data_IF_921260829063
#
_entry.id   IF_921260829063
#
_cell.length_a   1.000
_cell.length_b   1.000
_cell.length_c   1.000
_cell.angle_alpha   90.00
_cell.angle_beta   90.00
_cell.angle_gamma   90.00
#
_symmetry.space_group_name_H-M   'P 1'
#
loop_
_entity.id
_entity.type
_entity.pdbx_description
1 polymer ?
#
# COMPACT_ATOMS: atom_id res chain seq x y z
N UNK A 1 -13.02 16.68 -34.39
CA UNK A 1 -13.63 15.69 -33.42
C UNK A 1 -12.58 16.04 -32.08
N UNK A 2 -12.88 16.11 -31.00
CA UNK A 2 -12.48 16.66 -29.99
C UNK A 2 -11.56 15.40 -29.28
N UNK A 3 -9.93 15.36 -28.82
CA UNK A 3 -9.65 14.17 -28.54
C UNK A 3 -8.87 14.79 -27.09
N UNK A 4 -9.04 13.45 -26.52
CA UNK A 4 -8.61 13.35 -24.73
C UNK A 4 -7.03 13.39 -24.86
N UNK A 5 -6.72 13.88 -23.75
CA UNK A 5 -4.86 14.19 -23.99
C UNK A 5 -4.25 13.26 -23.71
N UNK A 6 -2.98 13.13 -24.39
CA UNK A 6 -2.43 11.98 -23.84
C UNK A 6 -2.31 12.05 -22.70
N UNK A 7 -1.93 12.50 -21.68
CA UNK A 7 -2.07 11.95 -20.24
C UNK A 7 -3.23 11.23 -19.80
N UNK A 8 -4.28 11.83 -20.78
CA UNK A 8 -5.41 11.13 -20.08
C UNK A 8 -6.12 9.69 -20.31
N UNK A 9 -5.15 9.26 -22.10
CA UNK A 9 -5.13 8.10 -22.57
C UNK A 9 -3.95 7.10 -21.98
N UNK A 10 -3.17 7.37 -21.41
CA UNK A 10 -1.58 7.15 -20.98
C UNK A 10 -2.13 6.21 -19.12
N UNK A 11 -3.35 6.92 -18.26
CA UNK A 11 -3.85 6.68 -17.06
C UNK A 11 -3.92 5.34 -16.92
N UNK A 12 -3.59 4.70 -16.23
CA UNK A 12 -3.99 2.96 -15.92
C UNK A 12 -4.99 2.98 -15.20
N UNK A 13 -5.98 1.96 -15.69
CA UNK A 13 -7.71 1.53 -15.50
C UNK A 13 -6.96 0.69 -13.83
N UNK A 14 -7.37 0.73 -12.65
CA UNK A 14 -7.34 0.13 -11.50
C UNK A 14 -7.09 -1.26 -11.78
N UNK A 15 -6.44 -1.94 -11.44
CA UNK A 15 -6.52 -3.69 -11.45
C UNK A 15 -7.03 -4.25 -10.80
N UNK A 16 -7.79 -4.06 -9.51
CA UNK A 16 -8.06 -4.00 -8.98
C UNK A 16 -9.71 -3.97 -8.56
N UNK A 17 -10.41 -2.70 -9.38
CA UNK A 17 -11.65 -2.14 -9.77
C UNK A 17 -12.05 -2.58 -11.00
N UNK A 18 -11.43 -3.40 -11.84
CA UNK A 18 -12.06 -4.02 -13.03
C UNK A 18 -13.02 -4.93 -12.86
N UNK A 19 -12.68 -5.94 -12.12
CA UNK A 19 -13.37 -6.65 -11.57
C UNK A 19 -15.07 -6.43 -10.34
N UNK A 20 -15.09 -5.35 -10.42
CA UNK A 20 -16.26 -5.28 -9.27
C UNK A 20 -17.35 -4.94 -9.97
N UNK A 21 -17.76 -5.16 -11.66
CA UNK A 21 -18.83 -5.28 -12.64
C UNK A 21 -19.33 -6.76 -11.89
N UNK A 22 -18.39 -7.74 -12.27
CA UNK A 22 -18.55 -9.58 -11.99
C UNK A 22 -19.14 -9.79 -10.29
N UNK A 23 -18.02 -8.96 -9.67
CA UNK A 23 -18.67 -8.76 -8.29
C UNK A 23 -20.02 -8.45 -8.01
N UNK A 24 -20.58 -7.94 -8.32
CA UNK A 24 -21.72 -7.33 -8.11
C UNK A 24 -23.03 -8.12 -9.42
N UNK A 25 -22.25 -8.61 -10.78
CA UNK A 25 -23.17 -9.46 -11.14
C UNK A 25 -23.68 -11.31 -9.60
N UNK A 26 -22.25 -11.44 -9.56
CA UNK A 26 -22.60 -12.32 -8.39
C UNK A 26 -23.73 -12.28 -7.46
N UNK A 27 -23.34 -10.89 -6.81
CA UNK A 27 -24.28 -10.57 -5.69
C UNK A 27 -25.65 -10.80 -6.10
N UNK A 28 -25.99 -10.14 -7.63
CA UNK A 28 -27.73 -10.06 -8.42
C UNK A 28 -28.20 -11.38 -8.36
N UNK A 29 -27.44 -12.52 -8.26
CA UNK A 29 -27.44 -13.88 -8.07
C UNK A 29 -27.70 -14.38 -6.74
N UNK A 30 -27.48 -13.96 -5.68
CA UNK A 30 -27.58 -14.10 -4.67
C UNK A 30 -26.59 -15.04 -3.86
N UNK A 31 -24.82 -14.63 -4.29
CA UNK A 31 -23.86 -15.03 -4.47
C UNK A 31 -23.21 -14.32 -3.28
N UNK A 32 -22.63 -14.77 -1.78
CA UNK A 32 -22.29 -14.57 -1.36
C UNK A 32 -20.60 -14.03 -1.48
N UNK A 33 -20.01 -12.72 -1.50
CA UNK A 33 -18.82 -12.49 -2.03
C UNK A 33 -17.80 -12.23 -0.95
N UNK A 34 -17.05 -12.94 -0.50
CA UNK A 34 -15.61 -12.76 0.03
C UNK A 34 -14.53 -11.57 -0.59
N UNK A 35 -14.89 -10.07 -0.35
CA UNK A 35 -13.69 -9.34 -0.94
C UNK A 35 -12.63 -9.19 0.50
N UNK A 36 -11.70 -10.57 -0.59
CA UNK A 36 -10.38 -9.92 -0.15
C UNK A 36 -9.40 -9.57 -1.43
N UNK A 37 -9.75 -8.84 -2.11
CA UNK A 37 -8.93 -7.86 -3.73
C UNK A 37 -8.81 -6.18 -2.49
N UNK A 38 -9.41 -5.44 -1.52
CA UNK A 38 -9.48 -4.44 -1.21
C UNK A 38 -8.83 -4.87 0.40
N UNK A 39 -8.13 -4.04 0.57
CA UNK A 39 -7.59 -3.33 1.82
C UNK A 39 -8.36 -2.30 2.41
N UNK A 40 -9.69 -2.38 2.76
CA UNK A 40 -9.93 -1.62 3.73
C UNK A 40 -10.27 -2.26 4.86
N UNK A 41 -9.65 -1.88 6.14
CA UNK A 41 -10.03 -2.27 7.40
C UNK A 41 -11.39 -2.32 7.86
N UNK A 42 -11.86 -3.57 8.54
CA UNK A 42 -13.26 -3.97 8.89
C UNK A 42 -13.16 -3.52 10.69
N UNK A 43 -12.05 -3.55 10.85
CA UNK A 43 -12.20 -3.14 12.90
C UNK A 43 -12.67 -1.91 12.80
N UNK A 44 -14.10 -1.84 13.54
CA UNK A 44 -14.01 -0.60 13.91
C UNK A 44 -13.55 0.99 13.81
N UNK A 45 -13.91 1.65 13.29
CA UNK A 45 -13.24 3.23 13.59
C UNK A 45 -13.61 3.44 15.18
N UNK A 46 -12.23 3.97 15.75
CA UNK A 46 -12.75 4.23 17.20
C UNK A 46 -14.01 5.32 17.16
N UNK A 47 -15.04 4.87 18.32
CA UNK A 47 -16.10 5.57 18.59
C UNK A 47 -15.82 7.07 18.90
N UNK A 48 -14.84 6.96 19.88
CA UNK A 48 -14.33 8.63 20.47
C UNK A 48 -13.82 9.51 19.31
N UNK A 49 -13.14 9.16 18.01
CA UNK A 49 -12.50 9.77 17.11
C UNK A 49 -13.71 10.30 15.94
N UNK A 50 -14.89 9.83 16.14
CA UNK A 50 -16.27 9.98 15.30
C UNK A 50 -17.13 10.69 16.36
N UNK A 51 -16.85 10.47 17.41
CA UNK A 51 -17.75 11.38 18.69
C UNK A 51 -16.90 12.77 18.35
N UNK A 52 -16.10 12.81 18.25
CA UNK A 52 -15.36 14.34 18.35
C UNK A 52 -15.84 15.00 16.89
N UNK A 53 -16.19 14.19 15.80
CA UNK A 53 -16.92 15.10 14.64
C UNK A 53 -17.95 15.19 14.60
N UNK A 54 -19.01 14.26 15.57
CA UNK A 54 -20.51 14.91 15.82
C UNK A 54 -20.94 15.67 16.38
N UNK A 55 -19.59 15.86 17.57
CA UNK A 55 -19.55 16.92 18.71
C UNK A 55 -18.90 18.44 17.92
N UNK A 56 -18.49 18.43 17.04
CA UNK A 56 -17.61 19.50 16.05
C UNK A 56 -18.66 20.77 16.09
N UNK A 57 -19.35 22.34 16.69
CA UNK A 57 -20.31 22.87 16.59
C UNK A 57 -19.68 24.01 15.56
N UNK A 58 -19.67 23.95 14.21
CA UNK A 58 -19.02 24.86 13.54
C UNK A 58 -20.57 25.72 12.88
N UNK A 59 -20.02 27.25 13.19
CA UNK A 59 -21.35 28.42 12.77
C UNK A 59 -20.98 28.17 11.34
N UNK A 60 -20.22 28.59 10.96
CA UNK A 60 -19.40 28.25 9.01
C UNK A 60 -17.76 27.48 9.45
N UNK A 61 -17.93 26.77 7.85
CA UNK A 61 -17.16 25.71 7.92
C UNK A 61 -16.05 26.29 6.54
N UNK A 62 -15.09 26.78 7.91
CA UNK A 62 -14.02 27.70 7.16
C UNK A 62 -12.73 26.70 6.54
N UNK A 63 -12.38 27.44 5.67
CA UNK A 63 -11.06 26.79 4.82
C UNK A 63 -10.32 27.02 6.14
N UNK A 64 -9.17 25.94 6.37
CA UNK A 64 -8.08 25.78 7.13
C UNK A 64 -6.62 26.61 6.34
N UNK A 65 -6.03 26.73 7.20
CA UNK A 65 -4.66 26.68 7.14
C UNK A 65 -4.14 25.52 5.70
N UNK A 66 -3.28 26.03 4.70
CA UNK A 66 -3.15 25.35 3.42
C UNK A 66 -2.18 23.71 4.09
N UNK A 67 -1.01 23.89 4.84
CA UNK A 67 -0.76 22.94 5.55
C UNK A 67 -1.44 21.93 6.94
N UNK A 68 -2.66 22.50 6.57
CA UNK A 68 -3.57 22.36 8.06
C UNK A 68 -3.34 22.69 9.23
N UNK A 69 -4.49 22.36 10.26
CA UNK A 69 -4.36 23.13 11.25
C UNK A 69 -3.28 22.64 12.36
N UNK A 70 -2.80 23.91 12.74
CA UNK A 70 -1.79 23.96 13.31
C UNK A 70 -2.01 22.50 14.79
N UNK A 71 -3.23 23.11 15.62
CA UNK A 71 -3.11 22.02 16.54
C UNK A 71 -3.31 21.03 16.13
N UNK A 72 -3.72 20.23 14.91
CA UNK A 72 -3.48 18.79 14.61
C UNK A 72 -2.09 18.69 14.27
N UNK A 73 -1.26 19.43 13.35
CA UNK A 73 0.23 19.01 12.97
C UNK A 73 1.16 18.98 14.63
N UNK A 74 0.95 19.66 15.18
CA UNK A 74 1.74 19.68 16.54
C UNK A 74 1.13 18.37 17.38
N UNK A 75 0.08 17.67 17.26
CA UNK A 75 -0.26 16.51 17.62
C UNK A 75 0.21 14.95 16.92
N UNK A 76 0.48 15.66 15.48
CA UNK A 76 1.16 14.93 14.92
C UNK A 76 2.69 14.58 15.14
N UNK A 77 3.20 15.97 15.81
CA UNK A 77 4.63 16.13 16.08
C UNK A 77 4.78 14.56 17.60
N UNK A 78 4.28 14.69 18.61
CA UNK A 78 3.66 14.08 19.29
C UNK A 78 3.73 12.50 19.00
N UNK A 79 2.93 12.13 18.19
CA UNK A 79 2.64 11.07 17.32
C UNK A 79 3.87 10.15 16.99
N UNK A 80 4.97 11.22 16.38
CA UNK A 80 5.89 10.80 15.55
C UNK A 80 7.09 10.37 16.73
N UNK A 81 7.13 11.53 17.74
CA UNK A 81 8.05 11.59 18.48
C UNK A 81 7.63 10.55 19.44
N UNK A 82 6.76 9.82 19.69
CA UNK A 82 7.02 8.27 20.27
C UNK A 82 7.39 7.04 19.71
N UNK A 83 7.30 7.68 18.33
CA UNK A 83 8.23 6.71 17.50
C UNK A 83 9.66 6.50 17.18
N UNK A 84 10.20 7.92 17.85
CA UNK A 84 11.54 8.30 18.16
C UNK A 84 11.47 9.17 16.54
N UNK A 85 10.80 8.96 16.17
CA UNK A 85 11.03 10.48 15.01
C UNK A 85 10.60 11.74 15.28
N UNK A 86 12.39 12.66 15.56
CA UNK A 86 12.13 14.09 15.54
C UNK A 86 11.28 14.86 14.81
N UNK A 87 10.22 15.79 14.57
CA UNK A 87 10.31 17.01 13.61
C UNK A 87 9.87 17.89 14.28
N UNK A 88 9.33 19.01 13.57
CA UNK A 88 8.66 20.23 13.71
C UNK A 88 7.38 19.95 12.82
N UNK A 89 6.40 20.94 13.69
CA UNK A 89 4.91 21.14 12.90
C UNK A 89 5.47 21.50 11.76
N UNK A 90 6.20 22.48 11.53
CA UNK A 90 6.02 23.48 10.03
C UNK A 90 6.78 22.35 9.43
N UNK A 91 7.20 21.48 9.32
CA UNK A 91 8.01 20.05 8.42
C UNK A 91 6.80 19.59 8.22
N UNK A 92 5.24 19.58 8.47
CA UNK A 92 4.11 18.55 8.32
C UNK A 92 3.44 19.51 7.37
N UNK A 93 3.17 19.01 6.25
CA UNK A 93 1.81 19.23 5.38
C UNK A 93 0.50 18.13 5.24
N UNK A 94 -0.55 18.56 5.96
CA UNK A 94 -1.79 17.68 5.50
C UNK A 94 -2.01 17.49 4.51
N UNK A 95 -2.51 16.52 3.79
CA UNK A 95 -2.75 16.30 2.46
C UNK A 95 -4.31 15.11 2.40
N UNK A 96 -4.76 15.53 1.35
CA UNK A 96 -6.13 14.46 1.12
C UNK A 96 -5.67 13.40 0.97
N UNK A 97 -5.46 12.95 2.44
CA UNK A 97 -5.02 11.01 2.20
C UNK A 97 -3.38 10.88 1.39
N UNK A 98 -3.11 9.77 1.81
CA UNK A 98 -1.29 9.39 1.16
C UNK A 98 -1.64 9.96 -0.30
N UNK A 99 -2.56 9.42 -1.37
CA UNK A 99 -2.55 10.06 -2.29
C UNK A 99 -2.07 11.41 -2.55
N UNK A 100 -2.97 12.05 -2.07
CA UNK A 100 -2.09 13.62 -1.81
C UNK A 100 -0.64 13.63 -1.57
N UNK A 101 -0.11 13.19 -0.86
CA UNK A 101 1.04 12.90 -0.52
C UNK A 101 2.29 12.95 -1.56
N UNK A 102 2.36 11.71 -1.87
CA UNK A 102 2.50 10.86 -2.94
C UNK A 102 3.02 11.78 -3.96
N UNK A 103 1.64 12.22 -4.71
CA UNK A 103 1.45 13.50 -5.81
C UNK A 103 2.18 14.53 -5.53
N UNK A 104 2.25 14.83 -4.33
CA UNK A 104 2.80 16.56 -4.17
C UNK A 104 4.26 16.12 -4.15
N UNK A 105 4.71 15.16 -3.69
CA UNK A 105 6.26 14.68 -3.33
C UNK A 105 6.92 14.35 -4.73
N UNK A 106 6.14 13.63 -5.72
CA UNK A 106 6.81 13.15 -6.93
C UNK A 106 6.18 15.19 -7.88
N UNK A 107 5.49 15.90 -7.54
CA UNK A 107 5.78 17.33 -8.41
C UNK A 107 6.50 17.89 -7.99
N UNK A 108 6.93 18.24 -6.34
CA UNK A 108 7.66 18.95 -5.83
C UNK A 108 9.38 18.47 -6.23
N UNK A 109 9.70 17.46 -6.35
CA UNK A 109 11.17 16.76 -6.44
C UNK A 109 11.21 16.12 -7.84
N UNK A 110 10.35 16.06 -8.79
CA UNK A 110 10.59 15.37 -10.00
C UNK A 110 10.22 16.64 -11.46
N UNK A 111 11.08 16.40 -12.45
CA UNK A 111 10.63 17.45 -13.83
C UNK A 111 10.10 16.09 -14.76
N UNK A 112 9.09 16.39 -15.48
CA UNK A 112 8.81 15.81 -16.87
C UNK A 112 9.73 14.87 -17.52
N UNK A 113 9.64 14.01 -17.21
CA UNK A 113 10.38 12.54 -17.50
C UNK A 113 11.64 12.22 -16.81
N UNK A 114 11.75 12.52 -15.73
CA UNK A 114 12.56 11.99 -14.80
C UNK A 114 12.07 10.66 -14.07
N UNK A 115 12.79 9.79 -13.91
CA UNK A 115 13.13 8.40 -13.20
C UNK A 115 12.78 8.39 -11.83
N UNK A 116 12.23 7.40 -11.40
CA UNK A 116 11.89 6.55 -9.89
C UNK A 116 11.87 4.95 -10.16
N UNK A 117 13.04 4.84 -9.61
CA UNK A 117 13.23 3.21 -8.91
C UNK A 117 11.88 2.71 -8.31
N UNK A 118 11.55 1.95 -8.89
CA UNK A 118 10.64 1.83 -7.49
C UNK A 118 10.30 -0.20 -7.39
N UNK A 119 10.91 -1.06 -6.07
CA UNK A 119 10.92 -2.32 -6.08
C UNK A 119 9.54 -2.40 -6.07
N UNK A 120 9.27 -3.64 -7.25
CA UNK A 120 7.77 -4.43 -7.64
C UNK A 120 8.08 -5.97 -7.34
N UNK A 121 6.39 -6.60 -6.82
CA UNK A 121 5.29 -5.68 -7.12
C UNK A 121 4.83 -4.65 -5.69
N UNK A 122 4.41 -3.39 -6.72
CA UNK A 122 4.18 -2.26 -5.71
C UNK A 122 2.73 -1.59 -5.42
N UNK A 123 2.64 -1.22 -4.78
CA UNK A 123 1.08 -0.25 -5.12
C UNK A 123 0.76 0.59 -6.53
N UNK A 124 0.02 -0.48 -7.13
CA UNK A 124 -0.85 -0.19 -8.22
C UNK A 124 -0.98 1.20 -8.97
N UNK A 125 -1.37 1.74 -7.57
CA UNK A 125 -1.80 4.02 -7.69
C UNK A 125 -0.33 4.22 -8.46
N UNK A 126 1.13 4.02 -7.74
CA UNK A 126 1.90 4.73 -8.03
C UNK A 126 2.28 4.87 -9.84
N UNK A 127 1.72 3.44 -10.32
CA UNK A 127 2.03 3.98 -11.99
C UNK A 127 1.05 5.66 -12.51
N UNK A 128 -0.32 5.41 -11.57
CA UNK A 128 -1.20 6.66 -11.94
C UNK A 128 -0.94 8.21 -11.34
N UNK A 129 -0.06 8.23 -10.38
CA UNK A 129 0.84 9.25 -9.64
C UNK A 129 1.79 9.22 -10.56
N UNK A 130 2.78 8.73 -11.00
CA UNK A 130 3.58 9.08 -12.37
C UNK A 130 3.12 9.44 -13.29
N UNK A 131 2.32 8.98 -13.91
CA UNK A 131 1.43 9.87 -15.12
C UNK A 131 1.06 10.88 -14.91
N UNK A 132 0.05 11.16 -14.12
CA UNK A 132 0.17 12.52 -13.46
C UNK A 132 1.23 13.34 -13.28
N UNK A 133 2.06 13.22 -12.86
CA UNK A 133 3.27 14.00 -12.83
C UNK A 133 3.95 14.30 -14.03
N UNK A 134 4.08 13.51 -14.90
CA UNK A 134 4.41 12.97 -15.79
C UNK A 134 6.01 12.84 -15.85
N UNK A 135 5.95 11.62 -14.61
CA UNK A 135 7.66 10.91 -14.52
C UNK A 135 7.70 9.17 -15.14
N UNK A 136 8.85 8.82 -14.83
CA UNK A 136 8.81 7.61 -15.70
C UNK A 136 8.98 6.54 -14.40
N UNK A 137 8.10 5.47 -14.24
CA UNK A 137 8.65 4.46 -13.25
C UNK A 137 9.51 3.18 -13.92
N UNK A 138 10.59 2.91 -13.15
CA UNK A 138 11.59 2.06 -13.41
C UNK A 138 11.64 1.07 -12.12
N UNK A 139 10.82 -0.10 -12.85
CA UNK A 139 10.47 -1.19 -11.91
C UNK A 139 11.90 -1.84 -11.60
N UNK A 140 12.25 -2.36 -10.84
CA UNK A 140 13.20 -3.48 -10.10
C UNK A 140 12.39 -4.68 -9.26
N UNK A 141 12.19 -5.80 -10.15
CA UNK A 141 12.10 -6.97 -9.42
C UNK A 141 12.09 -7.54 -8.30
N UNK A 142 11.31 -7.28 -7.43
CA UNK A 142 11.63 -8.90 -6.26
C UNK A 142 10.81 -9.79 -5.96
N UNK A 143 11.57 -10.83 -5.97
CA UNK A 143 11.01 -12.13 -6.06
C UNK A 143 10.41 -12.64 -4.86
N UNK A 144 9.16 -13.88 -5.18
CA UNK A 144 8.38 -14.41 -4.59
C UNK A 144 8.88 -15.62 -3.68
N UNK A 145 10.17 -16.15 -4.24
CA UNK A 145 11.34 -17.02 -3.88
C UNK A 145 11.77 -16.62 -2.56
N UNK A 146 12.45 -15.30 -2.31
CA UNK A 146 12.93 -14.16 -1.48
C UNK A 146 11.84 -13.62 -0.47
N UNK A 147 10.77 -13.82 -0.43
CA UNK A 147 9.50 -13.16 -0.20
C UNK A 147 9.67 -11.86 -0.49
N UNK A 148 9.84 -11.41 -1.51
CA UNK A 148 10.08 -10.19 -1.92
C UNK A 148 11.25 -9.04 -1.62
N UNK A 149 12.32 -9.38 -0.43
CA UNK A 149 13.28 -8.61 -0.02
C UNK A 149 14.20 -8.03 -1.57
N UNK A 150 14.60 -6.83 -0.73
CA UNK A 150 14.69 -6.10 -1.53
C UNK A 150 16.19 -6.59 -2.55
N UNK A 151 16.30 -6.31 -3.79
CA UNK A 151 17.29 -6.21 -4.76
C UNK A 151 18.60 -5.92 -4.46
N UNK A 152 19.25 -6.45 -4.65
CA UNK A 152 21.07 -6.49 -4.12
C UNK A 152 21.19 -5.02 -4.47
N UNK A 153 22.00 -4.29 -4.07
CA UNK A 153 22.57 -2.88 -4.34
C UNK A 153 22.98 -2.72 -5.54
N UNK A 154 23.78 -4.20 -6.05
CA UNK A 154 24.25 -3.79 -7.31
C UNK A 154 23.64 -4.00 -8.67
N UNK A 155 22.20 -4.58 -8.46
CA UNK A 155 20.91 -4.37 -9.35
C UNK A 155 20.27 -2.95 -9.22
N UNK A 156 20.23 -2.41 -8.17
CA UNK A 156 19.44 -1.01 -7.96
C UNK A 156 20.38 0.44 -8.62
N UNK A 157 21.85 -0.12 -8.40
CA UNK A 157 22.51 0.91 -9.13
C UNK A 157 22.76 0.84 -10.75
N UNK A 158 23.03 -0.63 -10.99
CA UNK A 158 22.80 -0.72 -12.51
C UNK A 158 21.58 0.03 -13.23
N UNK A 159 20.50 0.14 -12.53
CA UNK A 159 19.01 1.24 -12.89
C UNK A 159 19.45 2.53 -13.06
N UNK A 160 20.50 3.23 -12.35
CA UNK A 160 20.30 4.60 -12.06
C UNK A 160 20.77 4.99 -13.31
N UNK A 161 20.10 5.87 -14.07
CA UNK A 161 20.85 7.04 -15.19
C UNK A 161 20.79 8.55 -14.41
N UNK A 162 21.58 9.66 -15.59
CA UNK A 162 21.22 11.11 -15.05
C UNK A 162 19.43 11.87 -14.83
N UNK A 163 19.11 10.97 -15.27
CA UNK A 163 17.25 10.92 -15.56
C UNK A 163 16.62 10.18 -13.49
N UNK A 164 17.11 9.61 -13.10
CA UNK A 164 16.58 9.09 -12.05
C UNK A 164 16.72 9.86 -11.15
N UNK A 165 15.82 10.44 -10.11
CA UNK A 165 15.89 11.29 -9.55
C UNK A 165 15.15 10.86 -7.84
N UNK A 166 15.10 9.58 -7.53
CA UNK A 166 14.38 8.97 -6.56
C UNK A 166 14.39 7.57 -6.18
N UNK A 167 14.60 7.26 -5.37
CA UNK A 167 13.47 5.63 -5.12
C UNK A 167 12.26 5.71 -4.15
N UNK A 168 11.56 4.71 -4.25
CA UNK A 168 10.00 5.25 -3.66
C UNK A 168 10.00 3.85 -3.43
N UNK A 169 9.59 3.50 -1.60
CA UNK A 169 9.17 2.44 -1.22
C UNK A 169 8.31 2.57 -0.30
N UNK A 170 7.49 1.10 0.23
CA UNK A 170 6.49 1.17 0.68
C UNK A 170 6.80 0.56 2.35
N UNK A 171 6.99 1.09 3.14
CA UNK A 171 7.15 0.09 4.46
C UNK A 171 6.30 -0.17 5.90
N UNK A 172 5.42 -0.81 5.90
CA UNK A 172 5.68 -2.59 5.47
C UNK A 172 4.82 -2.32 4.19
N UNK A 173 5.48 -3.07 3.09
CA UNK A 173 4.97 -3.10 1.88
C UNK A 173 3.19 -3.50 0.97
N UNK A 174 2.84 -2.86 0.69
CA UNK A 174 1.44 -3.22 -0.26
C UNK A 174 2.01 -3.32 -1.91
N UNK A 175 2.10 -4.38 -2.56
CA UNK A 175 1.53 -5.51 -1.94
C UNK A 175 1.77 -7.33 -1.08
N UNK A 176 2.89 -6.80 -0.60
CA UNK A 176 3.59 -7.82 -0.03
C UNK A 176 3.56 -8.44 1.21
N UNK A 177 2.99 -7.36 1.73
CA UNK A 177 3.90 -7.16 3.41
C UNK A 177 4.73 -7.55 3.59
N UNK A 178 5.83 -7.03 2.80
CA UNK A 178 7.05 -7.01 3.49
C UNK A 178 7.34 -5.76 4.25
N UNK A 179 8.21 -6.32 5.32
CA UNK A 179 9.00 -5.61 6.36
C UNK A 179 10.07 -5.12 5.90
N UNK A 180 10.68 -4.00 5.27
CA UNK A 180 12.07 -3.88 5.25
C UNK A 180 13.11 -4.10 6.63
N UNK A 181 14.32 -4.59 6.25
CA UNK A 181 15.00 -4.82 7.63
C UNK A 181 15.95 -3.33 8.07
N UNK A 182 16.95 -3.15 8.93
CA UNK A 182 17.79 -1.89 9.66
C UNK A 182 18.57 -2.20 8.46
N UNK A 183 19.39 -3.03 7.93
CA UNK A 183 20.29 -3.31 7.08
C UNK A 183 19.84 -2.94 5.55
N UNK A 184 18.57 -3.34 5.22
CA UNK A 184 17.94 -2.94 4.25
C UNK A 184 18.02 -1.05 3.56
N UNK A 185 17.44 -0.64 4.93
CA UNK A 185 17.23 0.60 5.07
C UNK A 185 18.86 1.52 4.96
N UNK A 186 19.78 0.80 5.46
CA UNK A 186 20.91 0.96 5.86
C UNK A 186 21.55 1.19 4.38
N UNK A 187 21.16 0.45 3.67
CA UNK A 187 21.57 -0.28 1.77
C UNK A 187 21.18 1.52 1.26
N UNK A 188 19.70 1.41 1.64
CA UNK A 188 19.23 2.73 1.09
C UNK A 188 19.43 4.30 0.87
N UNK A 189 19.90 4.05 2.16
CA UNK A 189 20.62 5.40 2.77
C UNK A 189 21.83 5.56 2.21
N UNK A 190 22.99 4.51 1.59
CA UNK A 190 24.10 4.74 0.95
C UNK A 190 23.73 5.12 -0.50
N UNK A 191 22.93 4.23 -0.86
CA UNK A 191 22.47 4.60 -2.65
C UNK A 191 22.10 6.12 -2.53
N UNK A 192 21.03 6.59 -1.96
CA UNK A 192 20.57 7.87 -2.16
C UNK A 192 21.38 8.56 -1.50
N UNK A 193 22.71 8.65 -0.78
CA UNK A 193 23.77 9.29 -0.60
C UNK A 193 24.96 9.91 -1.42
N UNK A 194 25.41 8.36 -2.56
CA UNK A 194 26.03 7.99 -3.01
C UNK A 194 25.95 8.46 -4.33
N UNK A 195 24.41 9.02 -5.04
CA UNK A 195 24.15 9.57 -6.33
C UNK A 195 22.92 10.06 -5.81
N UNK A 196 22.69 11.36 -4.50
CA UNK A 196 21.79 12.18 -4.51
C UNK A 196 20.90 12.10 -4.69
N UNK A 197 19.82 11.33 -4.32
CA UNK A 197 18.63 10.56 -4.90
C UNK A 197 17.73 10.92 -3.76
N UNK A 198 16.12 11.51 -4.13
CA UNK A 198 15.38 11.64 -2.97
C UNK A 198 14.73 9.63 -3.10
N UNK A 199 14.52 10.05 -1.42
CA UNK A 199 13.83 8.52 -1.01
C UNK A 199 12.33 8.59 -0.44
N UNK A 200 11.69 8.21 -1.96
CA UNK A 200 10.04 8.18 -0.87
C UNK A 200 9.63 7.56 -0.03
N UNK A 201 9.33 7.38 1.13
CA UNK A 201 8.66 6.57 2.11
C UNK A 201 7.49 6.71 2.32
N UNK A 202 6.47 5.50 1.93
CA UNK A 202 5.38 5.52 2.28
C UNK A 202 4.92 4.72 2.72
N UNK A 203 4.32 5.13 4.37
CA UNK A 203 4.51 4.59 5.34
C UNK A 203 3.18 4.51 5.93
N UNK A 204 1.70 4.14 5.30
CA UNK A 204 0.94 3.79 5.26
C UNK A 204 0.34 3.32 6.67
N UNK A 205 1.52 1.60 6.50
CA UNK A 205 0.80 0.68 7.23
C UNK A 205 2.02 0.34 8.34
N UNK A 206 2.70 1.56 8.44
CA UNK A 206 4.20 1.79 10.13
C UNK A 206 3.21 1.10 11.55
N UNK A 207 2.60 0.88 11.77
CA UNK A 207 1.47 0.45 12.78
C UNK A 207 1.36 -1.35 12.68
N UNK A 208 1.60 -1.60 11.19
CA UNK A 208 0.99 -3.41 11.59
C UNK A 208 2.29 -4.20 11.08
N UNK A 209 3.61 -3.85 11.97
CA UNK A 209 4.67 -4.67 11.78
C UNK A 209 3.98 -5.87 13.02
N UNK A 210 4.16 -7.06 12.55
CA UNK A 210 4.13 -8.32 13.36
C UNK A 210 5.95 -9.10 13.55
N UNK A 211 6.70 -9.25 12.62
CA UNK A 211 8.28 -9.51 12.37
C UNK A 211 9.01 -8.25 12.42
N UNK A 212 9.56 -7.98 13.35
CA UNK A 212 10.46 -6.81 13.90
C UNK A 212 9.94 -5.53 14.53
N UNK A 213 10.85 -4.86 14.23
CA UNK A 213 10.44 -2.75 14.49
C UNK A 213 10.28 -2.88 12.69
N UNK A 214 9.46 -1.30 12.73
CA UNK A 214 9.68 -0.49 11.54
C UNK A 214 11.09 0.61 11.86
N UNK A 215 11.53 0.48 10.67
CA UNK A 215 12.57 1.16 10.11
C UNK A 215 11.81 2.18 9.54
N UNK A 216 11.31 4.16 10.15
CA UNK A 216 11.41 4.87 9.02
C UNK A 216 12.30 4.95 7.97
N UNK A 217 12.35 5.89 7.33
CA UNK A 217 12.93 6.76 6.68
C UNK A 217 13.60 7.72 7.37
N UNK A 218 12.65 8.44 8.27
CA UNK A 218 13.16 9.59 9.00
C UNK A 218 14.02 9.13 10.08
N UNK A 219 14.63 7.96 10.47
CA UNK A 219 15.16 7.39 11.15
C UNK A 219 16.67 7.54 10.47
N UNK A 220 16.97 7.40 8.77
CA UNK A 220 18.31 7.24 8.31
C UNK A 220 19.34 8.80 8.56
N UNK A 221 20.08 8.31 9.10
CA UNK A 221 21.35 9.50 9.32
C UNK A 221 21.72 10.55 8.41
N UNK A 222 22.27 11.10 8.59
CA UNK A 222 22.74 12.38 7.14
C UNK A 222 21.96 12.15 5.68
N UNK A 223 20.68 11.99 6.27
CA UNK A 223 20.11 12.05 4.55
C UNK A 223 18.74 12.72 5.10
N UNK A 224 18.80 13.84 5.65
CA UNK A 224 17.33 14.79 6.20
C UNK A 224 16.85 15.14 4.87
N UNK A 225 17.22 16.19 4.43
CA UNK A 225 17.62 16.73 2.60
C UNK A 225 16.65 15.38 1.55
N UNK A 226 17.21 14.01 1.80
CA UNK A 226 16.63 12.94 0.82
C UNK A 226 15.48 12.05 1.04
N UNK A 227 14.72 12.53 2.32
CA UNK A 227 13.64 12.19 2.77
C UNK A 227 12.57 12.87 2.54
N UNK A 228 11.50 11.95 2.37
CA UNK A 228 10.29 12.51 2.05
C UNK A 228 9.32 11.20 2.93
N UNK A 229 8.99 11.49 3.57
CA UNK A 229 7.96 10.34 4.23
C UNK A 229 6.16 11.10 3.90
N UNK A 230 5.48 10.45 3.49
CA UNK A 230 4.07 10.16 3.04
C UNK A 230 3.27 9.17 3.97
N UNK A 231 2.34 9.55 4.72
CA UNK A 231 2.13 8.69 5.67
C UNK A 231 -0.20 9.33 5.64
N UNK A 232 -0.56 7.96 6.49
CA UNK A 232 -1.56 8.28 5.87
C UNK A 232 -2.76 7.98 7.53
N UNK A 233 -4.03 8.55 7.98
CA UNK A 233 -4.44 7.78 9.19
C UNK A 233 -5.44 6.81 9.00
N UNK A 234 -5.63 6.32 7.05
CA UNK A 234 -6.47 5.71 6.33
C UNK A 234 -6.40 3.98 7.11
N UNK A 235 -5.50 3.67 7.50
CA UNK A 235 -5.55 2.06 8.02
C UNK A 235 -5.42 2.11 9.27
N UNK A 236 -4.38 2.90 9.91
CA UNK A 236 -4.09 2.61 11.50
C UNK A 236 -5.66 2.98 12.10
N UNK A 237 -6.39 3.89 12.02
CA UNK A 237 -7.53 4.34 12.96
C UNK A 237 -8.80 3.58 12.01
N UNK A 238 -8.62 2.47 10.83
CA UNK A 238 -10.16 2.46 9.63
C UNK A 238 -10.74 3.71 9.63
N UNK A 239 -9.95 4.54 9.16
CA UNK A 239 -10.50 6.05 8.86
C UNK A 239 -10.45 6.42 7.22
N UNK A 240 -10.48 4.89 6.25
CA UNK A 240 -10.10 5.38 4.97
C UNK A 240 -11.38 6.46 4.32
N UNK A 241 -12.29 7.20 4.75
CA UNK A 241 -12.95 7.61 4.78
C UNK A 241 -13.04 9.24 4.78
N UNK A 242 -12.50 9.06 5.95
CA UNK A 242 -11.68 10.72 6.51
C UNK A 242 -10.78 11.51 4.88
N UNK A 243 -10.36 10.35 4.33
CA UNK A 243 -9.16 11.47 3.89
C UNK A 243 -8.07 12.24 4.11
N UNK A 244 -7.40 12.01 5.37
CA UNK A 244 -6.92 12.31 5.83
C UNK A 244 -5.21 11.78 5.46
N UNK A 245 -4.04 12.43 5.52
CA UNK A 245 -2.99 11.84 5.78
C UNK A 245 -1.65 13.23 5.27
N UNK A 246 -0.52 13.01 5.51
CA UNK A 246 0.51 13.68 5.45
C UNK A 246 1.73 13.78 4.93
N UNK A 247 2.59 14.72 4.39
CA UNK A 247 3.49 14.68 3.61
C UNK A 247 4.80 15.34 4.70
N UNK A 248 5.59 14.78 4.55
CA UNK A 248 6.89 15.34 5.96
C UNK A 248 8.20 15.10 4.96
N UNK A 249 9.17 16.47 5.45
CA UNK A 249 10.15 16.13 5.59
C UNK A 249 11.11 17.32 5.75
N UNK A 250 12.04 17.50 5.92
CA UNK A 250 13.35 17.96 6.65
C UNK A 250 14.00 19.08 5.57
N UNK A 251 13.87 18.62 4.42
CA UNK A 251 14.19 19.41 3.26
C UNK A 251 13.46 20.92 3.39
N UNK A 252 13.61 22.32 3.58
CA UNK A 252 12.98 23.20 3.41
C UNK A 252 12.62 23.64 1.95
N UNK A 253 13.60 23.73 0.75
CA UNK A 253 13.29 23.88 -0.24
C UNK A 253 12.04 22.68 -1.08
N UNK A 254 11.91 21.45 -0.51
CA UNK A 254 10.93 20.58 -1.39
C UNK A 254 9.65 20.95 -0.59
N UNK A 255 9.49 21.31 0.90
CA UNK A 255 8.99 21.67 2.00
C UNK A 255 7.92 23.11 1.21
N UNK A 256 8.99 24.02 0.99
CA UNK A 256 8.32 25.24 0.41
C UNK A 256 7.62 24.89 -1.35
N UNK A 257 8.33 24.33 -2.03
CA UNK A 257 7.64 24.04 -3.35
C UNK A 257 6.06 23.20 -3.35
N UNK A 258 6.32 22.41 -2.15
CA UNK A 258 4.89 21.18 -1.74
C UNK A 258 3.53 22.08 -0.99
N UNK A 259 4.06 23.61 -0.65
CA UNK A 259 3.33 24.49 0.17
C UNK A 259 2.79 25.29 -0.84
N UNK A 260 3.06 25.49 -2.15
CA UNK A 260 2.59 25.82 -3.22
C UNK A 260 1.78 25.30 -3.97
N UNK A 261 1.92 23.97 -3.92
CA UNK A 261 0.66 23.08 -4.52
C UNK A 261 -0.57 22.89 -3.32
N UNK A 262 -0.18 22.40 -2.14
CA UNK A 262 -1.25 22.76 -0.78
C UNK A 262 -2.10 24.21 -1.09
N UNK A 263 -1.19 25.18 -1.39
CA UNK A 263 -1.86 26.61 -1.54
C UNK A 263 -3.07 26.30 -2.53
N UNK A 264 -2.35 25.55 -3.94
CA UNK A 264 -3.23 26.11 -4.69
C UNK A 264 -4.70 24.92 -4.65
N UNK A 265 -4.46 23.69 -3.85
CA UNK A 265 -5.66 22.89 -3.61
C UNK A 265 -6.39 23.74 -2.37
N UNK A 266 -5.98 24.67 -1.76
CA UNK A 266 -6.75 25.88 -0.64
C UNK A 266 -6.51 24.77 0.70
N UNK A 267 -7.29 24.17 1.34
CA UNK A 267 -7.03 23.38 2.52
C UNK A 267 -7.83 21.83 2.94
N UNK A 268 -6.70 20.98 3.53
CA UNK A 268 -6.92 19.69 3.58
C UNK A 268 -8.86 19.20 4.42
N UNK A 269 -9.49 18.22 4.06
CA UNK A 269 -10.91 18.16 4.31
C UNK A 269 -10.50 18.38 6.02
N UNK A 270 -11.54 19.47 6.55
CA UNK A 270 -12.25 20.37 8.06
C UNK A 270 -12.00 19.08 8.97
N UNK A 271 -13.35 17.95 8.53
CA UNK A 271 -14.04 17.12 9.57
C UNK A 271 -12.60 16.10 9.61
N UNK A 272 -11.80 15.52 8.46
CA UNK A 272 -11.27 14.53 8.94
C UNK A 272 -9.99 15.07 9.43
N UNK A 273 -9.49 16.36 9.80
CA UNK A 273 -8.38 17.12 10.80
C UNK A 273 -8.95 16.86 11.91
N UNK A 274 -10.47 17.29 12.67
CA UNK A 274 -11.47 16.93 13.80
C UNK A 274 -11.15 15.57 14.12
N UNK A 275 -11.59 14.50 13.36
CA UNK A 275 -11.57 13.02 13.44
C UNK A 275 -9.54 12.55 14.44
N UNK A 276 -8.91 13.10 13.27
CA UNK A 276 -6.91 12.87 13.13
C UNK A 276 -6.90 13.32 14.40
N UNK A 277 -7.16 14.22 14.60
CA UNK A 277 -6.46 15.11 15.88
C UNK A 277 -7.02 14.41 17.40
N UNK A 278 -8.62 13.89 17.09
CA UNK A 278 -8.84 13.19 18.18
C UNK A 278 -8.54 11.76 18.44
N UNK A 279 -8.04 10.93 17.15
CA UNK A 279 -7.08 9.94 16.87
C UNK A 279 -6.01 9.80 17.71
N UNK A 280 -5.05 10.64 17.81
CA UNK A 280 -3.65 10.76 18.81
C UNK A 280 -4.12 10.45 19.77
N UNK A 281 -4.96 11.00 20.73
CA UNK A 281 -5.20 10.72 22.01
C UNK A 281 -6.06 9.79 22.83
N UNK A 282 -6.01 7.99 21.65
CA UNK A 282 -6.20 7.07 21.75
C UNK A 282 -5.19 6.17 22.79
N UNK A 283 -5.79 5.31 23.79
CA UNK A 283 -5.38 4.74 24.34
C UNK A 283 -3.76 4.07 24.00
N UNK A 284 -2.41 4.55 24.20
CA UNK A 284 -1.24 3.46 23.70
C UNK A 284 -1.59 1.95 23.12
N UNK A 285 -2.33 1.39 24.00
CA UNK A 285 -2.36 0.05 23.75
C UNK A 285 -3.37 -0.15 22.63
N UNK A 286 -3.92 0.76 21.86
CA UNK A 286 -5.06 0.99 20.63
C UNK A 286 -4.11 -0.05 19.50
N UNK A 287 -3.18 -0.21 19.31
CA UNK A 287 -2.38 -0.21 18.06
C UNK A 287 -1.94 -1.66 18.34
N UNK A 288 -1.51 -2.16 19.58
CA UNK A 288 -1.21 -3.53 20.33
C UNK A 288 -2.31 -4.45 19.72
N UNK A 289 -3.62 -3.74 19.78
CA UNK A 289 -4.90 -4.73 19.97
C UNK A 289 -5.31 -4.58 18.65
N UNK A 290 -4.99 -3.81 17.81
CA UNK A 290 -5.37 -4.15 15.67
C UNK A 290 -4.57 -4.42 15.56
N UNK A 291 -3.08 -4.52 15.84
CA UNK A 291 -1.77 -5.72 15.37
C UNK A 291 -2.06 -7.01 15.84
N UNK A 292 -2.15 -7.27 17.03
CA UNK A 292 -2.55 -8.48 17.42
C UNK A 292 -3.57 -9.13 16.31
N UNK A 293 -4.67 -8.50 16.90
CA UNK A 293 -6.08 -8.68 15.50
C UNK A 293 -5.07 -9.44 14.43
N UNK A 294 -4.50 -8.26 13.38
CA UNK A 294 -4.34 -8.49 12.04
C UNK A 294 -3.15 -9.49 12.10
N UNK A 295 -2.17 -9.67 13.00
CA UNK A 295 -1.33 -10.86 13.05
C UNK A 295 -2.28 -12.44 13.26
N UNK A 296 -3.65 -12.29 13.82
CA UNK A 296 -3.89 -13.53 13.95
C UNK A 296 -4.67 -13.88 12.45
N UNK A 297 -5.25 -13.15 11.95
CA UNK A 297 -5.74 -13.30 10.47
C UNK A 297 -4.63 -13.67 9.17
N UNK A 298 -3.63 -13.07 9.65
CA UNK A 298 -1.88 -13.31 8.57
C UNK A 298 -1.54 -14.48 8.96
N UNK A 299 -1.63 -15.05 10.22
CA UNK A 299 -1.18 -16.69 10.37
C UNK A 299 -2.08 -17.76 9.85
N UNK A 300 -3.58 -17.36 10.04
CA UNK A 300 -4.62 -18.11 9.76
C UNK A 300 -4.70 -18.32 7.88
N UNK A 301 -4.40 -16.78 7.36
CA UNK A 301 -4.60 -17.18 5.54
C UNK A 301 -3.29 -17.17 4.94
N UNK A 302 -2.02 -17.44 5.72
CA UNK A 302 -0.87 -18.00 5.35
C UNK A 302 -0.81 -19.85 5.48
N UNK A 303 -0.90 -20.30 6.52
CA UNK A 303 -1.82 -21.50 7.07
C UNK A 303 -2.59 -22.23 5.97
N UNK A 304 -3.60 -21.75 5.70
CA UNK A 304 -4.64 -22.19 4.69
C UNK A 304 -3.74 -21.86 3.35
N UNK A 305 -3.42 -21.06 3.00
CA UNK A 305 -2.50 -21.22 1.49
C UNK A 305 -1.66 -21.97 1.41
N UNK A 306 -0.81 -21.88 2.39
CA UNK A 306 0.49 -23.16 2.45
C UNK A 306 0.16 -24.31 2.26
N UNK A 307 -1.50 -24.59 3.16
CA UNK A 307 -1.77 -26.03 2.95
C UNK A 307 -2.63 -26.65 1.66
N UNK A 308 -2.62 -25.58 0.32
CA UNK A 308 -3.23 -26.25 -0.38
C UNK A 308 -1.82 -25.98 -1.76
N UNK A 309 -2.50 -27.49 -2.38
CA UNK A 309 -1.76 -27.83 -3.46
C UNK A 309 -0.99 -27.11 -4.31
N UNK A 310 0.09 -27.25 -4.39
CA UNK A 310 0.56 -25.95 -5.28
C UNK A 310 0.69 -24.66 -4.72
N UNK A 311 0.28 -23.93 -4.27
CA UNK A 311 0.21 -22.77 -3.51
C UNK A 311 1.49 -22.87 -2.77
N UNK A 312 2.20 -21.07 -3.03
CA UNK A 312 3.15 -20.56 -2.33
C UNK A 312 2.71 -19.40 -1.87
N UNK A 313 2.58 -18.85 -0.57
CA UNK A 313 2.77 -17.67 0.04
C UNK A 313 3.84 -18.03 1.06
N UNK A 314 4.61 -16.43 1.20
CA UNK A 314 5.67 -15.99 1.95
C UNK A 314 5.03 -15.74 3.12
N UNK A 315 5.54 -15.67 4.07
CA UNK A 315 5.01 -14.90 5.60
C UNK A 315 4.77 -13.32 5.47
N UNK A 316 4.04 -12.26 5.33
CA UNK A 316 4.30 -11.15 5.29
C UNK A 316 4.62 -10.48 7.00
N UNK A 317 5.62 -10.10 6.96
CA UNK A 317 6.00 -9.49 7.98
C UNK A 317 5.56 -8.17 8.48
N UNK A 318 4.71 -7.72 7.52
CA UNK A 318 3.86 -6.41 8.10
C UNK A 318 2.60 -6.14 6.99
N UNK A 319 2.11 -5.02 7.40
CA UNK A 319 0.31 -4.26 6.57
C UNK A 319 -0.53 -5.37 6.90
N UNK A 320 -1.44 -5.41 6.06
CA UNK A 320 -2.49 -6.24 5.75
C UNK A 320 -2.55 -7.41 4.30
N UNK A 321 -1.87 -7.61 3.53
CA UNK A 321 -1.83 -8.12 2.53
C UNK A 321 -0.84 -9.19 2.82
N UNK A 322 -0.89 -10.39 1.33
CA UNK A 322 -0.05 -11.31 1.28
C UNK A 322 0.17 -11.55 -0.58
N UNK A 323 1.26 -11.63 -0.62
CA UNK A 323 1.24 -12.30 -2.02
C UNK A 323 1.32 -13.95 -2.04
N UNK A 324 0.15 -14.72 -2.87
CA UNK A 324 0.26 -15.84 -3.17
C UNK A 324 1.01 -16.32 -4.54
N UNK A 325 1.50 -17.18 -5.20
CA UNK A 325 1.55 -17.61 -6.20
C UNK A 325 0.35 -19.04 -6.14
N UNK A 326 0.01 -18.80 -7.39
CA UNK A 326 -1.10 -20.26 -7.67
C UNK A 326 -1.02 -21.31 -8.45
N UNK A 327 -1.20 -22.11 -8.81
CA UNK A 327 -1.46 -23.20 -9.80
C UNK A 327 -2.13 -23.14 -10.57
N UNK A 328 -2.14 -22.28 -11.40
CA UNK A 328 -3.13 -21.20 -12.41
C UNK A 328 -2.19 -20.74 -13.76
N UNK A 329 -3.14 -20.89 -14.86
CA UNK A 329 -2.03 -20.27 -16.15
C UNK A 329 -2.21 -18.71 -16.41
N UNK A 330 -3.29 -18.10 -15.90
CA UNK A 330 -3.60 -16.32 -15.68
C UNK A 330 -4.11 -15.57 -14.28
N UNK A 331 -3.66 -15.26 -13.36
CA UNK A 331 -4.32 -14.62 -12.35
C UNK A 331 -5.32 -13.54 -12.95
N UNK A 332 -5.44 -12.58 -14.33
CA UNK A 332 -6.41 -12.16 -14.39
C UNK A 332 -7.92 -13.30 -14.67
N UNK A 333 -7.70 -14.34 -15.51
CA UNK A 333 -8.86 -14.93 -15.48
C UNK A 333 -9.62 -15.95 -14.95
N UNK A 334 -8.09 -16.25 -13.92
CA UNK A 334 -8.84 -17.24 -12.23
C UNK A 334 -9.71 -15.88 -11.95
N UNK A 335 -9.30 -14.77 -11.15
CA UNK A 335 -10.13 -14.11 -10.53
C UNK A 335 -11.30 -13.80 -11.31
N UNK A 336 -11.12 -13.52 -12.30
CA UNK A 336 -13.06 -13.05 -13.29
C UNK A 336 -13.84 -14.35 -13.50
N UNK A 337 -13.00 -15.78 -13.77
CA UNK A 337 -14.13 -16.89 -13.35
C UNK A 337 -14.49 -17.19 -12.16
N UNK A 338 -13.69 -17.18 -10.95
CA UNK A 338 -14.11 -16.71 -9.75
C UNK A 338 -15.73 -16.04 -9.24
N UNK A 339 -16.08 -14.88 -9.85
CA UNK A 339 -17.03 -14.21 -9.65
C UNK A 339 -18.18 -14.42 -11.29
N UNK A 340 -17.78 -14.88 -12.34
CA UNK A 340 -18.51 -15.34 -13.21
C UNK A 340 -19.21 -16.64 -13.17
N UNK A 341 -18.24 -17.29 -13.17
CA UNK A 341 -18.46 -18.97 -13.09
C UNK A 341 -18.76 -20.04 -11.90
N UNK A 342 -17.48 -19.72 -11.21
CA UNK A 342 -17.28 -20.64 -9.74
C UNK A 342 -18.58 -20.03 -8.77
N UNK A 343 -19.22 -21.49 -8.33
CA UNK A 343 -19.77 -20.94 -6.66
C UNK A 343 -19.31 -22.29 -6.11
N UNK A 344 -19.11 -22.42 -4.60
CA UNK A 344 -19.72 -23.16 -3.87
C UNK A 344 -20.43 -22.64 -2.83
N UNK A 345 -21.60 -23.53 -2.65
CA UNK A 345 -22.85 -23.16 -1.13
C UNK A 345 -23.15 -21.66 -1.52
N UNK A 346 -23.30 -20.92 -2.72
CA UNK A 346 -23.68 -19.62 -2.64
C UNK A 346 -22.28 -19.20 -2.55
N UNK A 347 -21.82 -19.03 -2.19
CA UNK A 347 -19.90 -18.24 -2.10
C UNK A 347 -19.05 -18.27 -3.03
N UNK A 348 -18.48 -17.27 -2.73
CA UNK A 348 -17.58 -17.54 -4.03
C UNK A 348 -16.32 -16.14 -3.25
N UNK A 349 -14.74 -16.22 -3.68
CA UNK A 349 -13.69 -15.17 -3.80
C UNK A 349 -14.11 -13.75 -4.30
N UNK A 350 -13.47 -12.86 -3.85
CA UNK A 350 -12.98 -11.95 -4.71
C UNK A 350 -11.20 -11.50 -4.38
N UNK A 351 -10.17 -11.79 -5.23
CA UNK A 351 -8.85 -11.51 -5.61
C UNK A 351 -8.67 -10.49 -6.29
N UNK A 352 -7.13 -10.33 -5.82
CA UNK A 352 -6.48 -8.92 -7.20
C UNK A 352 -5.60 -9.68 -7.68
N UNK A 353 -5.79 -9.47 -9.01
CA UNK A 353 -4.93 -10.34 -10.04
C UNK A 353 -3.41 -9.66 -9.90
N UNK A 354 -2.09 -10.19 -9.67
CA UNK A 354 -1.21 -9.25 -9.53
C UNK A 354 -0.48 -9.26 -10.86
N UNK A 355 -1.01 -9.18 -11.79
CA UNK A 355 -0.31 -8.51 -12.73
C UNK A 355 -0.33 -7.12 -13.07
N UNK A 356 -1.46 -6.55 -12.51
CA UNK A 356 -1.75 -4.80 -12.12
C UNK A 356 -0.49 -4.15 -10.94
N UNK A 357 0.08 -4.59 -10.38
CA UNK A 357 1.03 -4.61 -9.51
C UNK A 357 2.94 -4.38 -9.66
N UNK A 358 2.88 -5.03 -10.67
CA UNK A 358 4.21 -5.26 -12.07
C UNK A 358 3.87 -3.87 -13.05
N UNK A 359 5.30 -3.11 -13.04
CA UNK A 359 5.55 -2.44 -14.27
C UNK A 359 6.23 -2.93 -15.53
N UNK A 360 6.59 -4.56 -14.94
CA UNK A 360 7.71 -5.58 -15.94
C UNK A 360 6.42 -6.09 -16.91
N UNK A 361 6.18 -6.21 -17.58
CA UNK A 361 5.38 -7.13 -18.53
C UNK A 361 5.67 -8.37 -18.13
N UNK A 362 4.57 -9.26 -18.48
CA UNK A 362 4.56 -10.58 -17.99
C UNK A 362 4.68 -11.44 -16.69
N UNK A 363 5.09 -10.24 -15.76
CA UNK A 363 5.19 -10.48 -14.62
C UNK A 363 4.01 -10.74 -13.92
N UNK A 364 3.75 -11.86 -12.50
CA UNK A 364 2.59 -11.98 -10.93
C UNK A 364 1.49 -12.57 -12.11
N UNK A 365 1.81 -13.56 -13.33
CA UNK A 365 0.34 -14.15 -14.05
C UNK A 365 0.14 -14.98 -13.67
N UNK A 366 0.70 -15.87 -12.85
CA UNK A 366 -0.04 -16.38 -11.82
C UNK A 366 0.50 -16.50 -9.89
N UNK A 367 0.54 -15.23 -9.87
CA UNK A 367 0.27 -14.71 -8.69
C UNK A 367 -0.79 -13.76 -7.98
N UNK A 368 -1.36 -13.39 -6.76
CA UNK A 368 -3.02 -12.95 -6.64
C UNK A 368 -2.23 -12.52 -5.04
N UNK A 369 -2.60 -11.27 -4.75
CA UNK A 369 -2.59 -10.26 -3.57
C UNK A 369 -3.85 -10.74 -2.37
N UNK A 370 -3.77 -10.98 -1.34
CA UNK A 370 -5.09 -10.88 -1.17
C UNK A 370 -5.07 -10.42 0.64
N UNK A 371 -5.86 -9.50 0.79
CA UNK A 371 -6.03 -8.41 1.32
C UNK A 371 -6.26 -9.39 2.92
N UNK A 372 -5.81 -9.42 4.66
CA UNK A 372 -6.56 -10.25 5.82
C UNK A 372 -7.00 -9.79 6.64
N UNK A 373 -8.16 -8.67 5.91
CA UNK A 373 -8.80 -7.80 6.52
C UNK A 373 -10.35 -8.06 7.01
N UNK A 374 -10.80 -9.46 6.99
CA UNK A 374 -12.08 -9.99 6.68
C UNK A 374 -11.84 -10.61 8.54
N UNK A 375 -13.13 -10.33 9.09
CA UNK A 375 -13.26 -11.33 10.19
C UNK A 375 -12.31 -12.52 9.95
N UNK A 376 -11.98 -13.69 11.26
CA UNK A 376 -11.25 -15.08 11.38
C UNK A 376 -12.18 -16.42 10.47
N UNK A 377 -13.74 -15.87 11.01
CA UNK A 377 -14.78 -16.79 10.67
C UNK A 377 -14.97 -16.55 8.78
N UNK A 378 -14.87 -15.67 8.21
CA UNK A 378 -15.27 -15.17 7.15
C UNK A 378 -14.08 -15.14 5.78
N UNK A 379 -12.36 -15.05 6.90
CA UNK A 379 -11.47 -15.60 6.06
C UNK A 379 -11.17 -17.34 6.22
N UNK A 380 -11.85 -17.71 7.23
CA UNK A 380 -11.80 -19.19 7.23
C UNK A 380 -12.63 -19.44 5.93
N UNK A 381 -13.96 -19.33 5.76
CA UNK A 381 -15.01 -19.80 4.65
C UNK A 381 -14.21 -19.16 3.54
N UNK A 382 -13.54 -17.99 3.28
CA UNK A 382 -13.12 -17.76 2.09
C UNK A 382 -11.83 -18.38 1.83
N UNK A 383 -11.30 -18.86 2.25
CA UNK A 383 -9.97 -20.03 1.47
C UNK A 383 -10.53 -21.22 1.65
N UNK A 384 -11.85 -21.92 2.47
CA UNK A 384 -11.85 -22.96 1.94
C UNK A 384 -12.60 -23.21 0.41
N UNK A 385 -12.89 -21.67 0.27
CA UNK A 385 -14.01 -21.78 -1.17
C UNK A 385 -12.77 -21.24 -1.90
N UNK A 386 -11.82 -21.01 -1.79
CA UNK A 386 -10.70 -20.90 -2.80
C UNK A 386 -9.90 -22.03 -2.63
N UNK A 387 -9.60 -23.14 -2.18
CA UNK A 387 -8.96 -24.14 -2.28
C UNK A 387 -10.04 -24.68 -3.00
N UNK A 388 -11.27 -25.24 -3.27
CA UNK A 388 -12.27 -26.01 -4.14
C UNK A 388 -12.20 -25.20 -5.82
N UNK A 389 -12.09 -23.78 -5.09
CA UNK A 389 -12.35 -23.25 -6.39
C UNK A 389 -10.40 -23.54 -7.36
N UNK A 390 -10.23 -23.60 -6.45
CA UNK A 390 -8.09 -24.01 -7.50
C UNK A 390 -8.45 -25.59 -7.83
N UNK A 391 -9.38 -26.56 -7.58
CA UNK A 391 -9.48 -27.55 -7.92
C UNK A 391 -10.24 -27.91 -9.13
N UNK A 392 -11.13 -27.23 -9.53
CA UNK A 392 -12.19 -26.55 -10.29
C UNK A 392 -11.47 -26.11 -11.38
N UNK A 393 -11.05 -25.16 -11.30
CA UNK A 393 -10.28 -24.17 -12.03
C UNK A 393 -10.12 -24.79 -13.24
N UNK A 394 -10.40 -24.59 -14.95
CA UNK A 394 -9.92 -25.40 -15.77
C UNK A 394 -8.73 -25.06 -16.51
N UNK A 395 -7.88 -24.02 -15.80
CA UNK A 395 -6.50 -23.46 -16.34
C UNK A 395 -5.69 -23.51 -15.34
N UNK A 396 -5.88 -24.41 -14.56
CA UNK A 396 -5.12 -25.38 -12.97
C UNK A 396 -3.59 -26.02 -13.94
N UNK A 397 -2.65 -25.47 -13.72
CA UNK A 397 -1.11 -26.14 -14.12
C UNK A 397 -1.17 -27.11 -13.39
N UNK A 398 -1.56 -28.89 -13.36
CA UNK A 398 -0.71 -30.07 -13.16
C UNK A 398 1.10 -29.48 -12.86
N UNK A 399 0.92 -29.72 -11.74
CA UNK A 399 2.55 -29.86 -11.30
C UNK A 399 3.27 -30.82 -11.68
N UNK A 400 4.03 -31.08 -12.77
CA UNK A 400 4.56 -32.51 -13.05
C UNK A 400 5.15 -32.99 -11.28
N UNK A 401 4.74 -34.43 -10.91
CA UNK A 401 5.86 -34.65 -10.18
C UNK A 401 7.11 -35.06 -10.08
N UNK A 402 8.30 -34.09 -9.20
CA UNK A 402 9.46 -33.84 -9.42
C UNK A 402 9.77 -35.50 -9.99
N UNK A 403 10.91 -35.50 -11.09
CA UNK A 403 11.09 -36.50 -11.93
C UNK A 403 12.22 -37.06 -10.71
N UNK A 404 12.35 -37.77 -9.80
CA UNK A 404 13.32 -38.57 -9.04
C UNK A 404 14.34 -39.22 -10.04
N UNK A 405 15.26 -38.16 -10.39
CA UNK A 405 16.54 -38.83 -10.60
C UNK A 405 17.66 -39.17 -9.93
N UNK A 406 17.01 -40.18 -9.59
CA UNK A 406 18.32 -40.80 -8.57
C UNK A 406 19.72 -41.27 -9.84
N UNK A 407 20.17 -40.29 -9.60
CA UNK A 407 21.74 -40.88 -10.51
C UNK A 407 22.67 -41.90 -9.26
N UNK A 408 22.87 -42.55 -10.05
CA UNK A 408 24.05 -43.41 -9.31
C UNK A 408 25.07 -43.09 -9.32
#
# INVERSE_FOLDING_TARGET
MLQISHRGKQMPASPIRKLVPFAEAAKRKGTKVFHLNIGQPDIETPPSILKAVRESDFKVLEYSHSAGNESYRRKLVTYYDKAGIHIDHTQIIVTTGGSEAILFGMMACLDAGDELIIPEPFYANYNGFAVAADVIVKPITSSIENGFALPPISEIEKMITQKTKGIVICNPNNPTGYLYSAEEMEILRQIILKHDLYLFCDEAYREFCYEGEHVSGMHLKEVDRHIILMDTISKRYSACGARLGAFITRNKDVLDAAMKFAQARLSPPSFGQILAEAAIDLPDNYFDTTRSEYQSRRDLLVKKLNAMDGVFCPKPGGAFYAMARLPIDNADRFCQWLLESFTHEKQTVMLAPATGFYGTPAKGLNEVRLAYVLNKTDLNMAMDCLEIALHQYPGKILQNAKSTEHSF
#
